data_IF_514507153886
#
_entry.id   IF_514507153886
#
_cell.length_a   1.000
_cell.length_b   1.000
_cell.length_c   1.000
_cell.angle_alpha   90.00
_cell.angle_beta   90.00
_cell.angle_gamma   90.00
#
_symmetry.space_group_name_H-M   'P 1'
#
loop_
_entity.id
_entity.type
_entity.pdbx_description
1 polymer ?
#
# COMPACT_ATOMS: atom_id res chain seq x y z
N UNK A 1 14.77 6.78 -16.04
CA UNK A 1 14.83 5.98 -17.75
C UNK A 1 14.87 7.32 -18.43
N UNK A 2 15.93 7.40 -19.15
CA UNK A 2 16.14 8.22 -20.20
C UNK A 2 15.43 7.82 -21.60
N UNK A 3 15.31 8.81 -22.55
CA UNK A 3 15.00 8.71 -24.06
C UNK A 3 15.69 6.80 -24.38
N UNK A 4 16.84 7.46 -24.40
CA UNK A 4 17.80 6.18 -25.01
C UNK A 4 17.59 4.75 -24.30
N UNK A 5 17.38 4.85 -22.84
CA UNK A 5 16.94 3.73 -22.40
C UNK A 5 15.08 3.30 -22.48
N UNK A 6 14.55 4.02 -22.75
CA UNK A 6 13.38 3.64 -23.56
C UNK A 6 13.28 3.27 -24.52
N UNK A 7 13.99 3.77 -25.12
CA UNK A 7 14.31 3.47 -27.29
C UNK A 7 14.65 1.89 -27.23
N UNK A 8 15.92 1.33 -26.13
CA UNK A 8 16.31 0.06 -25.97
C UNK A 8 15.40 -1.15 -25.51
N UNK A 9 14.56 -0.47 -24.78
CA UNK A 9 13.98 -1.69 -23.78
C UNK A 9 12.57 -1.73 -24.97
N UNK A 10 12.23 -0.88 -25.57
CA UNK A 10 11.21 -1.12 -26.82
C UNK A 10 11.65 -1.75 -27.80
N UNK A 11 12.73 -1.29 -28.26
CA UNK A 11 12.81 -2.18 -29.03
C UNK A 11 13.51 -3.85 -28.60
N UNK A 12 13.65 -4.04 -27.75
CA UNK A 12 13.76 -5.61 -26.98
C UNK A 12 12.40 -6.12 -26.94
N UNK A 13 11.47 -4.91 -26.68
CA UNK A 13 9.97 -5.73 -25.85
C UNK A 13 9.47 -6.38 -27.48
N UNK A 14 9.61 -5.71 -28.61
CA UNK A 14 9.45 -5.96 -30.34
C UNK A 14 10.00 -7.13 -30.40
N UNK A 15 10.98 -7.53 -29.89
CA UNK A 15 11.66 -8.79 -30.38
C UNK A 15 11.27 -10.22 -29.22
N UNK A 16 11.36 -9.97 -28.30
CA UNK A 16 10.97 -11.00 -27.51
C UNK A 16 9.38 -11.15 -26.84
N UNK A 17 8.37 -10.28 -27.38
CA UNK A 17 7.17 -10.38 -26.62
C UNK A 17 6.37 -9.93 -27.72
N UNK A 18 4.56 -10.01 -28.48
CA UNK A 18 3.81 -9.85 -29.19
C UNK A 18 3.88 -8.39 -29.64
N UNK A 19 3.79 -8.11 -30.81
CA UNK A 19 3.78 -6.70 -31.35
C UNK A 19 2.86 -5.97 -31.02
N UNK A 20 1.98 -6.62 -30.56
CA UNK A 20 0.85 -5.44 -30.00
C UNK A 20 0.83 -5.11 -28.07
N UNK A 21 1.47 -5.90 -27.38
CA UNK A 21 1.87 -6.05 -26.05
C UNK A 21 3.09 -4.97 -26.48
N UNK A 22 4.57 -4.73 -26.74
CA UNK A 22 5.45 -4.24 -27.23
C UNK A 22 4.79 -2.45 -27.55
N UNK A 23 4.12 -2.48 -28.36
CA UNK A 23 3.42 -1.08 -28.53
C UNK A 23 3.12 -0.36 -27.64
N UNK A 24 2.14 -1.81 -27.13
CA UNK A 24 1.15 -0.48 -25.55
C UNK A 24 1.89 -0.30 -24.28
N UNK A 25 3.11 -1.55 -23.66
CA UNK A 25 3.95 -1.08 -22.91
C UNK A 25 5.15 -0.07 -23.18
N UNK A 26 5.21 -0.14 -24.34
CA UNK A 26 6.18 1.15 -24.82
C UNK A 26 5.44 2.22 -24.87
N UNK A 27 4.42 2.46 -25.35
CA UNK A 27 3.23 4.09 -25.41
C UNK A 27 3.30 4.41 -23.94
N UNK A 28 2.79 3.01 -22.82
CA UNK A 28 2.17 3.21 -21.57
C UNK A 28 3.98 4.18 -21.02
N UNK A 29 4.88 3.98 -21.31
CA UNK A 29 5.98 3.82 -20.62
C UNK A 29 6.27 5.43 -20.85
N UNK A 30 6.22 5.76 -22.41
CA UNK A 30 6.74 7.12 -22.65
C UNK A 30 5.20 8.40 -22.40
N UNK A 31 4.10 7.45 -22.06
CA UNK A 31 2.87 8.65 -21.53
C UNK A 31 3.26 8.60 -19.86
N UNK A 32 3.94 7.80 -19.11
CA UNK A 32 4.03 7.99 -17.77
C UNK A 32 5.26 8.90 -17.84
N UNK A 33 6.34 9.30 -18.09
CA UNK A 33 7.59 9.84 -18.91
C UNK A 33 7.13 11.06 -18.79
N UNK A 34 6.48 11.66 -20.02
CA UNK A 34 5.86 12.63 -19.96
C UNK A 34 4.99 13.15 -18.78
N UNK A 35 3.92 12.40 -18.05
CA UNK A 35 2.78 12.73 -16.97
C UNK A 35 3.71 12.98 -15.67
N UNK A 36 5.04 12.32 -15.43
CA UNK A 36 6.06 12.65 -14.47
C UNK A 36 6.43 13.87 -14.21
N UNK A 37 6.53 14.40 -15.39
CA UNK A 37 6.39 16.16 -15.94
C UNK A 37 5.56 17.22 -15.90
N UNK A 38 4.33 17.05 -15.34
CA UNK A 38 3.33 17.63 -15.52
C UNK A 38 3.46 18.17 -13.86
N UNK A 39 3.25 19.20 -13.47
CA UNK A 39 2.90 19.72 -11.97
C UNK A 39 1.48 18.95 -11.79
N UNK A 40 1.54 17.81 -10.41
CA UNK A 40 0.22 17.80 -9.94
C UNK A 40 -0.17 18.89 -8.82
N UNK A 41 -1.44 18.43 -8.56
CA UNK A 41 -1.58 19.35 -6.76
C UNK A 41 -0.53 18.83 -5.90
N UNK A 42 -0.53 19.83 -4.91
CA UNK A 42 0.63 19.59 -4.17
C UNK A 42 0.28 18.40 -2.78
N UNK A 43 -0.96 18.32 -2.50
CA UNK A 43 -1.24 16.77 -1.82
C UNK A 43 -1.79 17.43 -0.75
N UNK A 44 -2.82 16.68 0.63
CA UNK A 44 -3.16 17.06 1.84
C UNK A 44 -2.48 16.40 2.50
N UNK A 45 -1.62 17.27 3.32
CA UNK A 45 -0.81 16.61 4.07
C UNK A 45 -1.82 15.47 5.61
N UNK A 46 -0.84 14.63 6.07
CA UNK A 46 -1.46 14.12 7.31
C UNK A 46 -1.79 14.59 8.28
N UNK A 47 -0.44 15.34 8.04
CA UNK A 47 0.08 15.99 9.61
C UNK A 47 -1.15 17.70 9.36
N UNK A 48 -1.94 17.57 8.42
CA UNK A 48 -2.61 18.98 8.70
C UNK A 48 -4.30 18.53 8.95
N UNK A 49 -4.45 17.50 9.43
CA UNK A 49 -5.63 16.78 9.98
C UNK A 49 -5.22 16.66 11.98
N UNK A 50 -6.37 16.56 12.23
CA UNK A 50 -6.64 15.81 13.61
C UNK A 50 -6.68 14.24 13.35
N UNK A 51 -6.09 13.37 14.31
CA UNK A 51 -6.15 11.89 14.22
C UNK A 51 -5.16 11.38 15.58
N UNK A 52 -5.43 10.62 16.11
CA UNK A 52 -4.71 9.57 17.41
C UNK A 52 -4.00 8.54 16.68
N UNK A 53 -4.55 7.67 15.52
CA UNK A 53 -4.33 6.81 15.21
C UNK A 53 -4.52 6.73 13.40
N UNK A 54 -3.75 6.98 12.90
CA UNK A 54 -3.78 7.13 11.17
C UNK A 54 -3.12 5.45 11.12
N UNK A 55 -4.86 4.82 10.07
CA UNK A 55 -4.10 3.86 9.59
C UNK A 55 -3.99 4.02 8.13
N UNK A 56 -3.01 3.35 7.52
CA UNK A 56 -2.58 3.42 6.19
C UNK A 56 -2.97 2.13 5.08
N UNK A 57 -4.15 2.51 4.14
CA UNK A 57 -4.11 1.33 3.21
C UNK A 57 -3.42 1.21 2.00
N UNK A 58 -2.33 0.54 1.99
CA UNK A 58 -1.42 0.25 0.55
C UNK A 58 -2.46 0.34 -0.88
N UNK A 59 -2.16 1.33 -1.58
CA UNK A 59 -2.68 1.45 -2.79
C UNK A 59 -4.75 1.83 -2.64
N UNK A 60 -5.28 2.22 -1.77
CA UNK A 60 -6.41 2.29 -1.61
C UNK A 60 -6.96 3.59 -2.39
N UNK A 61 -7.68 3.50 -3.29
CA UNK A 61 -8.57 3.87 -4.44
C UNK A 61 -9.75 4.60 -3.73
N UNK A 62 -10.47 6.20 -3.66
CA UNK A 62 -11.05 6.47 -2.91
C UNK A 62 -12.65 6.13 -3.63
N UNK A 63 -12.48 5.93 -4.83
CA UNK A 63 -13.95 4.94 -5.42
C UNK A 63 -14.41 3.93 -5.02
N UNK A 64 -13.58 3.17 -5.02
CA UNK A 64 -13.87 1.57 -4.88
C UNK A 64 -14.13 1.52 -3.12
N UNK A 65 -13.59 2.47 -2.32
CA UNK A 65 -13.87 2.84 -1.23
C UNK A 65 -14.97 3.23 -0.56
N UNK A 66 -15.28 4.37 -1.80
CA UNK A 66 -16.55 5.23 -0.99
C UNK A 66 -17.84 4.70 -1.36
N UNK A 67 -17.36 3.15 -2.65
CA UNK A 67 -18.78 2.94 -2.89
C UNK A 67 -18.84 1.55 -2.13
N UNK A 68 -17.82 0.89 -1.64
CA UNK A 68 -18.14 0.02 -0.52
C UNK A 68 -18.68 0.31 1.05
N UNK A 69 -17.68 1.32 1.60
CA UNK A 69 -17.77 2.21 2.87
C UNK A 69 -18.29 3.40 3.23
N UNK A 70 -18.97 4.32 2.21
CA UNK A 70 -19.05 5.56 2.27
C UNK A 70 -20.81 5.90 3.30
N UNK A 71 -21.23 4.58 3.26
CA UNK A 71 -22.41 4.68 4.21
C UNK A 71 -22.72 3.56 5.15
N UNK A 72 -20.78 3.05 6.05
CA UNK A 72 -20.75 2.41 6.88
C UNK A 72 -20.95 3.16 8.20
N UNK A 73 -22.24 2.55 9.32
CA UNK A 73 -22.52 3.50 10.28
C UNK A 73 -21.21 3.70 11.13
N UNK A 74 -20.62 2.54 11.39
CA UNK A 74 -19.45 2.79 12.05
C UNK A 74 -18.21 3.84 12.13
N UNK A 75 -18.12 4.54 10.61
CA UNK A 75 -18.02 5.80 10.24
C UNK A 75 -18.62 6.88 10.21
N UNK A 76 -17.87 7.62 11.13
CA UNK A 76 -18.08 8.78 11.35
C UNK A 76 -18.25 10.04 10.41
N UNK A 77 -17.26 9.91 9.17
CA UNK A 77 -17.21 10.38 8.27
C UNK A 77 -16.76 10.14 7.11
N UNK A 78 -16.66 9.98 5.81
CA UNK A 78 -15.98 9.13 4.93
C UNK A 78 -15.93 10.83 3.60
N UNK A 79 -14.64 11.44 3.65
CA UNK A 79 -14.28 12.19 2.52
C UNK A 79 -13.31 11.63 1.45
N UNK A 80 -12.84 12.23 0.33
CA UNK A 80 -11.89 12.50 -0.25
C UNK A 80 -10.91 13.50 -0.19
N UNK A 81 -9.55 12.77 0.10
CA UNK A 81 -7.92 13.28 0.09
C UNK A 81 -7.75 13.49 -1.08
N UNK A 82 -6.54 14.50 -1.49
CA UNK A 82 -5.41 13.90 -2.27
C UNK A 82 -4.02 13.43 -1.92
N UNK A 83 -3.69 12.30 -1.97
CA UNK A 83 -2.01 12.02 -1.31
C UNK A 83 -1.20 12.86 -2.26
N UNK A 84 -0.58 13.10 -1.03
CA UNK A 84 1.22 13.99 -1.41
C UNK A 84 1.42 12.96 -2.53
N UNK A 85 1.48 11.25 -2.31
CA UNK A 85 2.50 10.95 -3.66
C UNK A 85 1.21 9.87 -4.57
N UNK A 86 1.77 9.70 -5.76
CA UNK A 86 1.39 8.77 -6.40
C UNK A 86 2.02 7.07 -5.96
N UNK A 87 2.58 6.82 -5.16
CA UNK A 87 3.18 5.97 -4.64
C UNK A 87 4.13 5.54 -3.21
N UNK A 88 3.88 4.54 -2.27
CA UNK A 88 4.24 4.69 -1.24
C UNK A 88 5.86 5.34 -1.03
N UNK A 89 6.79 5.55 -1.99
CA UNK A 89 8.43 5.92 -1.98
C UNK A 89 7.96 7.33 -1.69
N UNK A 90 7.12 8.09 -2.85
CA UNK A 90 7.17 9.58 -3.00
C UNK A 90 6.14 9.73 -1.71
N UNK A 91 5.28 9.63 -1.30
CA UNK A 91 4.21 9.50 -0.51
C UNK A 91 4.92 9.48 1.19
N UNK A 92 6.33 8.44 1.62
CA UNK A 92 6.61 8.71 2.70
C UNK A 92 7.65 9.82 3.12
N UNK A 93 8.70 9.60 1.86
CA UNK A 93 9.30 11.37 1.15
C UNK A 93 8.67 12.86 1.58
N UNK A 94 7.42 12.20 1.47
CA UNK A 94 6.38 13.83 1.56
C UNK A 94 6.00 13.66 2.75
N UNK A 95 5.88 12.83 3.45
CA UNK A 95 5.16 12.85 4.46
C UNK A 95 5.96 13.04 5.61
N UNK A 96 7.46 12.05 5.80
CA UNK A 96 8.32 12.07 7.32
C UNK A 96 9.84 13.14 6.92
N UNK A 97 9.07 14.06 6.57
CA UNK A 97 9.60 15.74 6.23
C UNK A 97 10.29 16.46 7.75
N UNK A 98 11.04 17.25 8.20
CA UNK A 98 11.61 18.06 9.32
C UNK A 98 10.82 18.95 8.96
N UNK A 99 10.00 19.28 8.64
CA UNK A 99 9.05 20.22 8.66
C UNK A 99 8.08 19.97 10.36
N UNK A 100 7.72 18.19 10.11
CA UNK A 100 6.95 18.14 10.98
C UNK A 100 7.78 17.33 12.18
N UNK A 101 8.43 17.46 12.32
CA UNK A 101 9.59 17.27 13.09
C UNK A 101 9.51 16.93 14.79
N UNK A 102 8.39 17.96 14.70
CA UNK A 102 7.66 17.72 16.98
C UNK A 102 6.73 17.00 16.48
N UNK A 103 6.13 16.67 15.58
CA UNK A 103 5.18 15.41 15.55
C UNK A 103 5.46 14.55 15.42
N UNK A 104 6.26 14.17 14.31
CA UNK A 104 7.29 13.04 14.30
C UNK A 104 7.76 12.54 15.68
N UNK A 105 8.38 13.32 16.55
CA UNK A 105 8.83 12.68 17.97
C UNK A 105 7.85 12.28 18.45
N UNK A 106 6.70 12.39 18.58
CA UNK A 106 5.78 11.86 19.70
C UNK A 106 4.89 11.09 18.88
N UNK A 107 5.39 10.36 17.87
CA UNK A 107 4.47 9.63 17.14
C UNK A 107 5.39 7.86 16.87
N UNK A 108 4.39 7.20 16.88
CA UNK A 108 5.27 5.85 16.25
C UNK A 108 5.00 5.18 15.05
N UNK A 109 5.45 4.91 14.01
CA UNK A 109 5.15 4.30 13.01
C UNK A 109 5.58 2.60 12.98
N UNK A 110 4.42 2.15 12.70
CA UNK A 110 4.01 0.64 12.53
C UNK A 110 4.10 -0.15 11.38
N UNK A 111 4.42 -0.26 10.29
CA UNK A 111 4.99 -0.19 9.13
C UNK A 111 5.10 -1.93 8.50
N UNK A 112 4.09 -2.25 7.50
CA UNK A 112 4.43 -4.07 6.64
C UNK A 112 5.45 -3.43 5.22
N UNK A 113 5.77 -2.35 4.67
CA UNK A 113 5.89 -1.43 3.66
C UNK A 113 7.59 -1.30 3.84
N UNK A 114 8.09 -2.55 2.70
CA UNK A 114 9.63 -2.18 2.50
C UNK A 114 10.66 -1.04 1.68
N UNK A 115 9.36 -0.09 1.74
CA UNK A 115 9.73 0.80 0.93
C UNK A 115 10.43 1.99 2.43
N UNK A 116 9.96 1.47 3.86
CA UNK A 116 10.72 2.48 5.37
C UNK A 116 12.06 2.68 5.35
N UNK A 117 12.78 1.34 4.78
CA UNK A 117 14.07 0.99 5.24
C UNK A 117 15.43 2.24 4.30
N UNK A 118 14.40 3.01 3.07
CA UNK A 118 15.27 3.82 2.98
C UNK A 118 14.76 5.34 2.59
N UNK A 119 13.00 5.75 2.84
CA UNK A 119 12.22 6.44 2.92
C UNK A 119 11.68 6.81 4.12
N UNK A 120 12.59 6.40 5.21
CA UNK A 120 11.66 7.04 6.72
C UNK A 120 13.27 7.02 7.73
N UNK A 121 13.72 7.85 8.11
CA UNK A 121 14.56 8.21 9.25
C UNK A 121 14.43 7.60 10.45
N UNK A 122 14.90 6.38 11.02
CA UNK A 122 14.04 5.92 12.49
C UNK A 122 14.48 7.29 13.99
N UNK A 123 15.22 7.72 13.75
CA UNK A 123 15.56 9.12 14.57
C UNK A 123 14.57 10.14 14.64
N UNK A 124 13.86 9.99 13.61
CA UNK A 124 12.74 11.24 13.53
C UNK A 124 11.45 10.83 14.44
N UNK A 125 11.52 9.64 14.58
CA UNK A 125 10.44 9.21 15.36
C UNK A 125 10.30 8.69 16.28
N UNK A 126 9.15 8.51 17.37
CA UNK A 126 9.43 8.14 18.72
C UNK A 126 9.83 7.02 18.42
N UNK A 127 8.81 6.02 17.58
CA UNK A 127 9.26 4.74 17.17
C UNK A 127 9.14 4.44 15.97
N UNK A 128 10.19 3.48 15.33
CA UNK A 128 9.88 2.69 14.22
C UNK A 128 9.60 1.37 13.94
N UNK A 129 8.65 0.64 14.46
CA UNK A 129 8.13 -0.87 14.11
C UNK A 129 8.40 -1.37 12.32
N UNK A 130 9.58 -1.61 12.05
CA UNK A 130 9.24 -2.30 11.08
C UNK A 130 9.02 -4.08 10.53
N UNK A 131 7.83 -4.11 11.13
CA UNK A 131 7.24 -5.59 11.34
C UNK A 131 7.67 -6.21 9.82
N UNK A 132 7.41 -5.37 8.31
CA UNK A 132 7.81 -6.47 7.26
C UNK A 132 9.57 -7.45 7.07
N UNK A 133 10.20 -6.90 8.38
CA UNK A 133 11.77 -7.34 8.47
C UNK A 133 11.77 -8.50 9.54
N UNK A 134 11.07 -8.72 9.88
CA UNK A 134 11.06 -10.46 10.76
C UNK A 134 9.76 -11.09 10.69
N UNK A 135 8.55 -10.63 10.24
CA UNK A 135 7.22 -11.43 9.80
C UNK A 135 7.39 -11.36 8.34
N UNK A 136 6.97 -12.03 7.92
CA UNK A 136 6.50 -12.48 6.20
C UNK A 136 5.97 -14.07 5.97
N UNK A 137 4.70 -13.59 4.77
CA UNK A 137 4.22 -14.82 4.65
C UNK A 137 4.58 -14.95 3.02
N UNK A 138 5.33 -16.18 2.79
CA UNK A 138 5.74 -16.54 1.51
C UNK A 138 4.65 -17.25 1.10
N UNK A 139 3.99 -17.39 1.63
CA UNK A 139 2.82 -18.61 0.49
C UNK A 139 2.01 -17.04 -0.04
N UNK A 140 1.87 -16.25 1.03
CA UNK A 140 0.87 -14.98 0.49
C UNK A 140 1.92 -14.40 -0.40
N UNK A 141 2.98 -14.23 -0.38
CA UNK A 141 3.53 -12.84 -0.89
C UNK A 141 3.92 -11.34 -0.28
N UNK A 142 3.06 -11.46 1.03
CA UNK A 142 2.98 -10.24 1.34
C UNK A 142 3.09 -10.29 3.42
N UNK A 143 3.16 -9.21 3.90
CA UNK A 143 2.65 -9.20 5.16
C UNK A 143 1.20 -9.58 5.52
N UNK A 144 0.52 -10.80 6.48
CA UNK A 144 -1.31 -10.31 6.40
C UNK A 144 -1.14 -9.37 7.73
N UNK A 145 -2.31 -9.09 7.66
CA UNK A 145 -2.81 -7.52 8.49
C UNK A 145 -2.95 -7.62 10.44
N UNK A 146 -2.37 -9.00 10.86
CA UNK A 146 -3.02 -9.84 11.87
C UNK A 146 -1.58 -9.50 13.01
N UNK A 147 -0.03 -9.76 12.07
CA UNK A 147 1.02 -9.66 12.19
C UNK A 147 1.26 -7.77 12.89
N UNK A 148 0.91 -7.14 11.80
CA UNK A 148 0.74 -5.78 12.20
C UNK A 148 -0.23 -5.12 13.30
N UNK A 149 -1.33 -5.62 13.15
CA UNK A 149 -2.27 -5.35 14.13
C UNK A 149 -1.78 -5.78 15.87
N UNK A 150 -1.02 -7.20 16.11
CA UNK A 150 -0.75 -7.39 17.14
C UNK A 150 0.45 -6.07 17.49
N UNK A 151 1.44 -5.86 16.84
CA UNK A 151 2.48 -4.67 17.04
C UNK A 151 1.50 -3.44 17.20
N UNK A 152 0.63 -3.15 16.47
CA UNK A 152 0.65 -2.06 16.87
C UNK A 152 -0.81 -2.01 18.60
N UNK A 153 -1.44 -2.58 18.66
CA UNK A 153 -2.01 -2.98 20.69
C UNK A 153 -1.14 -2.89 20.97
N UNK A 154 -0.01 -3.83 20.63
CA UNK A 154 1.25 -3.80 21.76
C UNK A 154 2.02 -2.88 22.13
N UNK A 155 2.34 -1.76 21.08
CA UNK A 155 2.48 -0.33 21.30
C UNK A 155 1.71 0.63 21.69
N UNK A 156 0.30 0.67 21.52
CA UNK A 156 -0.48 1.78 21.77
C UNK A 156 -0.89 1.69 23.13
N UNK A 157 -1.13 0.02 23.32
CA UNK A 157 -1.30 0.00 24.87
C UNK A 157 -0.81 0.74 25.90
N UNK A 158 0.44 0.69 25.66
CA UNK A 158 1.92 1.13 26.58
C UNK A 158 1.67 2.76 26.98
N UNK A 159 0.88 3.63 25.94
CA UNK A 159 0.38 4.95 26.15
C UNK A 159 1.66 6.01 26.42
N UNK A 160 2.78 5.26 25.48
CA UNK A 160 4.06 6.24 25.31
C UNK A 160 4.26 7.06 24.30
N UNK A 161 2.99 7.02 23.23
CA UNK A 161 3.21 7.64 22.34
C UNK A 161 1.67 8.73 22.16
N UNK A 162 1.73 10.01 21.46
CA UNK A 162 0.66 10.79 21.40
C UNK A 162 0.07 10.61 20.36
N UNK A 163 1.05 9.86 19.30
CA UNK A 163 -0.08 9.32 17.89
C UNK A 163 1.11 8.21 17.50
N UNK A 164 0.05 7.36 16.29
CA UNK A 164 0.08 6.49 15.81
C UNK A 164 0.04 6.10 14.57
N UNK A 165 0.80 5.74 13.82
CA UNK A 165 0.46 5.11 12.09
C UNK A 165 1.08 3.94 11.96
N UNK A 166 -0.27 3.17 11.14
CA UNK A 166 -0.01 2.06 11.64
C UNK A 166 -0.66 1.65 9.37
N UNK A 167 0.83 1.07 8.80
CA UNK A 167 0.72 0.96 7.41
C UNK A 167 0.36 0.02 6.74
N UNK A 168 -0.62 -0.81 6.65
CA UNK A 168 -1.18 -2.01 6.17
C UNK A 168 -0.62 -2.32 4.78
N UNK A 169 -0.58 -3.60 4.16
CA UNK A 169 0.01 -3.67 2.89
C UNK A 169 -1.29 -3.95 1.73
N UNK A 170 -2.18 -4.01 2.45
CA UNK A 170 -3.70 -4.38 1.17
C UNK A 170 -5.06 -3.07 2.08
N UNK A 171 -5.22 -2.65 0.27
CA UNK A 171 -5.62 -3.83 -0.60
C UNK A 171 -5.03 -3.96 -1.50
N UNK A 172 -3.48 -3.26 -1.39
CA UNK A 172 -2.29 -3.92 -2.60
C UNK A 172 -2.29 -5.16 -2.58
N UNK A 173 -1.63 -5.41 -4.01
CA UNK A 173 -1.37 -6.82 -4.85
C UNK A 173 0.14 -7.20 -3.74
N UNK A 174 0.12 -8.66 -3.83
CA UNK A 174 -0.80 -9.96 -3.68
C UNK A 174 -2.35 -9.70 -3.20
N UNK A 175 -3.45 -10.30 -4.04
CA UNK A 175 -4.23 -10.91 -2.92
C UNK A 175 -4.39 -11.84 -2.51
N UNK A 176 -5.11 -11.54 -1.46
CA UNK A 176 -4.98 -12.56 -0.08
C UNK A 176 -6.19 -13.66 -0.13
N UNK A 177 -7.82 -12.83 -0.42
CA UNK A 177 -8.57 -13.82 -0.87
C UNK A 177 -8.97 -14.04 -1.94
N UNK A 178 -8.69 -13.75 -3.12
CA UNK A 178 -9.11 -13.95 -4.08
C UNK A 178 -7.53 -14.11 -5.45
N UNK A 179 -7.10 -14.84 -5.05
CA UNK A 179 -5.43 -14.92 -5.73
C UNK A 179 -5.91 -15.05 -7.21
N UNK A 180 -5.62 -14.06 -8.67
CA UNK A 180 -5.74 -14.27 -9.55
C UNK A 180 -4.75 -15.33 -10.13
N UNK A 181 -5.82 -16.61 -10.80
CA UNK A 181 -5.21 -17.91 -11.39
C UNK A 181 -4.27 -17.17 -12.24
N UNK A 182 -2.88 -17.57 -12.36
CA UNK A 182 -1.99 -17.33 -13.84
C UNK A 182 -1.05 -16.09 -12.98
N UNK A 183 -1.97 -15.59 -11.66
CA UNK A 183 -1.07 -14.25 -11.12
C UNK A 183 -0.09 -14.65 -10.10
N UNK A 184 1.21 -13.95 -9.62
CA UNK A 184 1.79 -14.76 -8.67
C UNK A 184 1.33 -15.66 -7.76
N UNK A 185 2.22 -16.42 -7.79
CA UNK A 185 2.05 -17.90 -6.73
C UNK A 185 3.49 -17.88 -6.21
N UNK A 186 3.66 -17.69 -5.07
CA UNK A 186 4.81 -17.62 -4.95
C UNK A 186 5.67 -19.13 -4.78
N UNK A 187 4.66 -19.96 -4.91
CA UNK A 187 5.08 -21.38 -5.12
C UNK A 187 5.61 -21.66 -5.91
N UNK A 188 5.32 -20.90 -7.26
CA UNK A 188 6.06 -21.47 -8.85
C UNK A 188 7.26 -20.35 -9.28
N UNK A 189 7.39 -19.79 -8.12
CA UNK A 189 8.91 -18.81 -8.00
C UNK A 189 9.97 -19.73 -8.44
N UNK A 190 10.02 -20.45 -7.98
CA UNK A 190 11.16 -21.81 -7.71
C UNK A 190 12.53 -21.98 -8.72
N UNK A 191 11.59 -21.80 -9.75
CA UNK A 191 12.48 -22.19 -11.02
C UNK A 191 13.20 -20.85 -12.33
N UNK A 192 13.33 -19.53 -11.59
CA UNK A 192 12.94 -18.49 -12.78
C UNK A 192 11.75 -18.29 -13.77
N UNK A 193 11.22 -19.14 -13.69
CA UNK A 193 9.73 -18.43 -14.90
C UNK A 193 9.29 -17.36 -14.14
N UNK A 194 9.09 -16.22 -14.92
CA UNK A 194 8.55 -14.83 -14.58
C UNK A 194 6.76 -15.09 -14.09
N UNK A 195 6.56 -15.19 -12.73
CA UNK A 195 5.17 -14.97 -12.06
C UNK A 195 4.92 -13.91 -12.56
N UNK A 196 3.28 -14.41 -13.64
CA UNK A 196 3.38 -12.68 -14.60
C UNK A 196 2.39 -12.07 -13.46
N UNK A 197 2.44 -10.75 -13.59
CA UNK A 197 1.82 -9.97 -12.67
C UNK A 197 0.73 -9.90 -12.77
N UNK A 198 -0.36 -9.73 -12.48
CA UNK A 198 -1.78 -9.20 -12.45
C UNK A 198 -2.30 -8.60 -13.32
N UNK A 199 -1.49 -7.06 -13.79
CA UNK A 199 -1.15 -5.74 -14.16
C UNK A 199 -1.13 -6.56 -15.94
N UNK A 200 -0.36 -7.13 -15.53
CA UNK A 200 0.30 -7.26 -16.97
C UNK A 200 -0.39 -8.21 -17.77
N UNK A 201 -0.87 -9.29 -16.52
CA UNK A 201 -2.52 -10.17 -17.29
C UNK A 201 -3.45 -9.37 -17.87
N UNK A 202 -3.83 -8.33 -16.98
CA UNK A 202 -4.85 -7.46 -17.31
C UNK A 202 -4.25 -6.95 -18.89
N UNK A 203 -3.02 -6.67 -18.77
CA UNK A 203 -2.53 -5.33 -19.82
C UNK A 203 -2.87 -6.00 -20.85
N UNK A 204 -2.67 -7.79 -20.90
CA UNK A 204 -2.82 -8.41 -22.65
C UNK A 204 -4.23 -9.15 -22.94
N UNK A 205 -5.18 -8.85 -21.98
CA UNK A 205 -6.43 -9.23 -21.76
C UNK A 205 -6.74 -10.88 -21.52
N UNK A 206 -5.62 -11.07 -20.69
CA UNK A 206 -6.33 -12.26 -20.19
C UNK A 206 -6.99 -12.39 -18.73
N UNK A 207 -7.12 -11.12 -18.35
CA UNK A 207 -7.93 -11.04 -17.05
C UNK A 207 -8.41 -9.52 -17.42
N UNK A 208 -10.31 -9.33 -17.58
CA UNK A 208 -10.86 -8.34 -17.81
C UNK A 208 -10.43 -7.56 -16.47
N UNK A 209 -10.62 -6.14 -16.75
CA UNK A 209 -10.53 -4.88 -16.21
C UNK A 209 -11.17 -5.66 -14.75
N UNK A 210 -12.56 -5.83 -14.78
CA UNK A 210 -13.74 -5.99 -14.03
C UNK A 210 -13.34 -6.62 -12.84
N UNK A 211 -12.94 -8.27 -13.23
CA UNK A 211 -11.97 -9.49 -12.97
C UNK A 211 -11.09 -8.96 -11.63
N UNK A 212 -9.93 -7.82 -12.64
CA UNK A 212 -9.02 -7.73 -11.67
C UNK A 212 -9.46 -6.32 -10.58
N UNK A 213 -10.42 -5.49 -10.68
CA UNK A 213 -10.54 -5.17 -9.59
C UNK A 213 -11.76 -5.68 -9.09
N UNK A 214 -12.47 -6.37 -8.95
CA UNK A 214 -13.36 -7.30 -7.99
C UNK A 214 -12.04 -8.15 -7.27
N UNK A 215 -10.96 -9.12 -7.27
CA UNK A 215 -9.86 -9.46 -6.84
C UNK A 215 -9.47 -8.05 -5.47
N UNK A 216 -9.47 -6.75 -5.74
CA UNK A 216 -8.86 -6.06 -5.27
C UNK A 216 -9.87 -5.66 -4.01
N UNK A 217 -11.31 -5.67 -4.91
CA UNK A 217 -12.17 -5.12 -3.60
C UNK A 217 -12.28 -6.23 -2.26
N UNK A 218 -12.26 -7.30 -3.31
CA UNK A 218 -11.91 -8.54 -2.00
C UNK A 218 -10.87 -8.30 -0.90
N UNK A 219 -9.80 -8.17 -1.69
CA UNK A 219 -8.63 -7.56 -0.60
C UNK A 219 -8.36 -6.13 0.04
N UNK A 220 -9.86 -5.36 -0.09
CA UNK A 220 -10.25 -4.29 0.77
C UNK A 220 -11.12 -4.40 1.74
N UNK A 221 -12.04 -5.39 1.42
CA UNK A 221 -12.97 -5.96 2.15
C UNK A 221 -12.24 -6.98 2.93
N UNK A 222 -11.61 -7.92 3.12
CA UNK A 222 -10.50 -8.28 3.52
C UNK A 222 -9.80 -7.56 5.01
N UNK A 223 -9.21 -6.37 4.56
CA UNK A 223 -8.38 -5.75 5.60
C UNK A 223 -9.56 -4.63 6.18
N UNK A 224 -10.91 -4.14 5.94
CA UNK A 224 -11.57 -3.09 6.18
C UNK A 224 -12.27 -4.71 7.55
N UNK A 225 -12.54 -5.32 7.51
CA UNK A 225 -13.26 -6.48 8.38
C UNK A 225 -12.05 -6.43 9.34
N UNK A 226 -11.03 -6.82 8.89
CA UNK A 226 -9.95 -7.01 10.31
C UNK A 226 -9.64 -5.89 11.25
N UNK A 227 -9.75 -4.76 10.26
CA UNK A 227 -9.64 -3.55 10.79
C UNK A 227 -10.72 -3.32 12.02
N UNK A 228 -12.02 -3.41 11.46
CA UNK A 228 -13.01 -2.96 12.23
C UNK A 228 -13.47 -4.04 13.31
N UNK A 229 -13.44 -5.20 12.87
CA UNK A 229 -13.48 -6.44 13.64
C UNK A 229 -12.15 -6.58 14.92
N UNK A 230 -11.10 -6.26 14.85
CA UNK A 230 -10.05 -6.48 15.44
C UNK A 230 -9.02 -5.53 15.64
N UNK A 231 -9.01 -4.48 15.04
CA UNK A 231 -7.70 -3.48 15.48
C UNK A 231 -8.74 -2.44 16.50
N UNK A 232 -9.96 -2.33 16.02
CA UNK A 232 -10.90 -1.07 16.26
C UNK A 232 -11.43 -1.53 17.87
N UNK A 233 -11.22 -2.68 18.19
CA UNK A 233 -12.01 -3.38 19.31
C UNK A 233 -10.84 -3.65 20.18
N UNK A 234 -9.11 -3.63 19.66
CA UNK A 234 -8.24 -3.66 20.38
C UNK A 234 -7.15 -2.11 21.39
N UNK A 235 -7.91 -1.59 20.56
CA UNK A 235 -7.00 -0.16 20.77
C UNK A 235 -8.65 1.12 21.77
N UNK A 236 -8.16 1.85 22.43
CA UNK A 236 -9.17 3.06 22.66
C UNK A 236 -8.44 4.40 22.23
N UNK A 237 -9.06 4.87 21.16
CA UNK A 237 -8.27 5.85 20.45
C UNK A 237 -9.79 7.16 20.35
N UNK A 238 -10.17 8.20 20.54
CA UNK A 238 -11.45 8.93 20.57
C UNK A 238 -11.17 9.58 18.62
N UNK A 239 -10.13 9.69 18.08
CA UNK A 239 -10.32 9.82 16.97
C UNK A 239 -9.03 8.96 15.56
N UNK A 240 -9.87 8.05 15.23
CA UNK A 240 -8.88 7.04 14.12
C UNK A 240 -9.48 7.58 12.55
N UNK A 241 -8.51 7.98 12.06
CA UNK A 241 -8.25 8.22 10.77
C UNK A 241 -7.89 6.90 9.89
N UNK A 242 -8.91 6.32 8.40
CA UNK A 242 -8.25 5.37 7.79
C UNK A 242 -8.60 6.22 6.42
N UNK A 243 -7.24 6.04 5.79
CA UNK A 243 -6.71 6.54 4.75
C UNK A 243 -5.51 5.75 3.99
N UNK A 244 -5.10 5.81 2.89
CA UNK A 244 -4.05 5.56 1.99
C UNK A 244 -3.32 6.57 1.46
N UNK A 245 -1.92 5.70 1.26
CA UNK A 245 -0.99 6.15 0.71
C UNK A 245 -1.16 7.27 -0.75
N UNK A 246 -1.68 6.21 -1.54
CA UNK A 246 -1.86 6.52 -2.46
C UNK A 246 -3.20 5.33 -3.30
N UNK A 247 -3.79 5.83 -4.70
CA UNK A 247 -4.63 4.75 -5.30
C UNK A 247 -3.72 3.83 -6.58
N UNK A 248 -4.35 3.17 -7.46
CA UNK A 248 -4.22 2.29 -7.99
C UNK A 248 -4.40 2.32 -9.28
N UNK A 249 -4.17 2.11 -10.46
CA UNK A 249 -4.09 2.25 -11.71
C UNK A 249 -4.49 0.92 -12.20
N UNK A 250 -6.10 0.67 -12.88
CA UNK A 250 -5.97 -0.54 -13.84
C UNK A 250 -6.56 -0.31 -15.17
N UNK A 251 -5.80 0.29 -15.70
CA UNK A 251 -5.53 0.19 -16.90
C UNK A 251 -5.73 1.92 -17.76
N UNK A 252 -6.53 2.78 -16.11
CA UNK A 252 -7.08 4.11 -16.86
C UNK A 252 -5.66 5.01 -17.77
N UNK A 253 -6.03 6.04 -18.40
CA UNK A 253 -4.84 6.48 -19.48
C UNK A 253 -4.19 5.53 -19.95
N UNK A 254 -3.82 4.24 -19.99
CA UNK A 254 -3.37 2.79 -20.14
C UNK A 254 -2.21 3.01 -19.24
N UNK A 255 -2.08 3.40 -18.23
CA UNK A 255 -1.62 3.42 -17.00
C UNK A 255 -1.89 2.28 -16.19
N UNK A 256 -1.16 1.56 -15.73
CA UNK A 256 -1.38 0.23 -14.88
C UNK A 256 -0.71 0.40 -13.47
N UNK A 257 -0.73 -0.11 -12.27
CA UNK A 257 0.07 -0.02 -11.22
C UNK A 257 -0.11 1.40 -10.55
N UNK A 258 1.06 2.00 -9.86
CA UNK A 258 0.92 2.83 -9.36
C UNK A 258 2.86 3.53 -9.59
N UNK A 259 2.67 4.39 -10.41
CA UNK A 259 3.89 5.01 -10.74
C UNK A 259 4.38 5.92 -9.90
N UNK A 260 5.27 6.06 -9.74
CA UNK A 260 5.69 7.63 -8.50
C UNK A 260 5.51 8.64 -9.49
N UNK A 261 5.40 9.83 -8.94
CA UNK A 261 4.95 11.25 -9.68
C UNK A 261 4.51 11.23 -10.86
N UNK A 262 2.95 10.43 -11.18
CA UNK A 262 1.93 10.59 -12.11
C UNK A 262 0.87 11.24 -11.33
N UNK A 263 0.10 11.95 -11.93
CA UNK A 263 -0.35 13.03 -11.16
C UNK A 263 -1.93 12.96 -11.66
N UNK A 264 -2.49 11.63 -11.97
CA UNK A 264 -3.98 11.02 -12.40
C UNK A 264 -4.91 11.04 -10.93
N UNK A 265 -6.03 10.97 -11.19
CA UNK A 265 -6.84 11.03 -10.11
C UNK A 265 -6.96 9.98 -9.17
N UNK A 266 -6.42 8.85 -10.17
CA UNK A 266 -7.06 7.39 -9.72
C UNK A 266 -5.87 6.85 -8.92
N UNK A 267 -4.84 7.34 -8.90
CA UNK A 267 -3.26 7.56 -8.07
C UNK A 267 -3.74 8.56 -6.50
N UNK A 268 -3.73 9.27 -6.64
CA UNK A 268 -3.82 10.35 -5.78
C UNK A 268 -5.55 10.75 -4.74
N UNK A 269 -6.17 10.35 -5.63
CA UNK A 269 -7.89 10.83 -4.95
C UNK A 269 -7.79 9.66 -3.79
N UNK A 270 -7.79 9.57 -2.36
CA UNK A 270 -7.83 8.33 -1.39
C UNK A 270 -8.51 8.82 -0.37
N UNK A 271 -9.38 7.88 0.16
CA UNK A 271 -10.66 7.90 0.98
C UNK A 271 -9.61 8.97 2.41
N UNK A 272 -10.33 9.24 3.18
CA UNK A 272 -10.45 10.14 4.42
C UNK A 272 -11.23 9.58 5.22
N UNK A 273 -11.68 8.36 6.12
CA UNK A 273 -12.44 8.00 7.05
C UNK A 273 -12.37 8.01 8.57
N UNK A 274 -13.17 8.94 9.08
CA UNK A 274 -13.02 8.98 10.41
C UNK A 274 -13.89 8.29 11.15
N UNK A 275 -13.41 7.00 12.30
CA UNK A 275 -13.91 6.45 13.74
C UNK A 275 -13.38 6.65 14.51
N UNK A 276 -13.65 5.65 15.58
CA UNK A 276 -12.66 5.75 17.17
C UNK A 276 -12.66 4.33 16.95
N UNK A 277 -11.30 4.13 18.34
CA UNK A 277 -11.02 2.55 18.73
C UNK A 277 -11.64 2.39 20.16
N UNK A 278 -12.54 0.82 20.80
CA UNK A 278 -12.78 0.90 21.75
C UNK A 278 -12.03 -0.25 22.30
N UNK A 279 -11.34 -0.56 23.35
CA UNK A 279 -10.24 -1.92 23.61
C UNK A 279 -11.75 -2.72 24.47
N UNK A 280 -11.79 -4.17 24.25
CA UNK A 280 -12.91 -4.63 24.35
C UNK A 280 -11.97 -5.65 25.53
N UNK A 281 -10.60 -5.50 26.07
CA UNK A 281 -10.18 -6.41 26.43
C UNK A 281 -9.83 -7.54 25.88
N UNK A 282 -10.78 -8.39 24.63
CA UNK A 282 -10.51 -9.43 24.36
C UNK A 282 -9.47 -10.15 23.84
N UNK A 283 -8.61 -8.43 22.96
CA UNK A 283 -7.28 -8.99 22.58
C UNK A 283 -6.07 -9.59 23.26
N UNK A 284 -5.35 -10.34 22.79
CA UNK A 284 -4.15 -10.90 23.07
C UNK A 284 -3.48 -10.54 22.76
N UNK A 285 -2.05 -10.46 22.78
CA UNK A 285 -0.87 -10.24 22.25
C UNK A 285 0.08 -10.78 21.87
N UNK A 286 0.35 -11.30 20.64
CA UNK A 286 1.30 -12.58 20.44
C UNK A 286 3.22 -12.03 20.73
N UNK A 287 3.73 -12.67 21.27
CA UNK A 287 5.33 -12.46 21.22
C UNK A 287 6.56 -12.75 19.96
N UNK A 288 5.91 -12.22 18.49
CA UNK A 288 6.79 -12.57 17.70
C UNK A 288 7.78 -12.47 17.07
N UNK A 289 7.93 -11.88 18.45
CA UNK A 289 9.65 -11.47 18.14
C UNK A 289 10.78 -12.44 18.42
N UNK A 290 9.95 -13.48 19.07
CA UNK A 290 10.78 -14.48 20.16
C UNK A 290 10.76 -16.25 19.06
N UNK A 291 10.18 -15.98 18.08
CA UNK A 291 9.96 -16.86 17.27
C UNK A 291 10.36 -16.91 15.52
N UNK A 292 10.72 -15.99 15.24
CA UNK A 292 11.56 -16.16 13.77
C UNK A 292 12.75 -15.91 13.24
N UNK A 293 12.79 -17.02 12.38
CA UNK A 293 14.12 -16.89 11.62
C UNK A 293 14.29 -15.92 10.79
N UNK A 294 15.79 -14.81 10.88
CA UNK A 294 15.52 -13.66 9.67
C UNK A 294 15.31 -14.51 8.20
N UNK A 295 14.04 -13.96 8.13
CA UNK A 295 13.03 -14.39 6.60
C UNK A 295 13.92 -14.10 5.40
N UNK A 296 12.95 -13.91 4.04
CA UNK A 296 13.43 -13.43 2.88
C UNK A 296 14.42 -11.81 2.90
N UNK A 297 15.00 -11.71 1.76
CA UNK A 297 16.08 -10.53 1.87
C UNK A 297 14.47 -9.29 1.35
N UNK A 298 15.08 -8.09 1.55
CA UNK A 298 14.09 -6.79 1.39
C UNK A 298 14.21 -6.84 -0.37
N UNK A 299 14.97 -7.73 -1.27
CA UNK A 299 14.58 -7.55 -2.42
C UNK A 299 13.48 -8.63 -2.71
N UNK A 300 13.82 -9.31 -2.23
CA UNK A 300 13.03 -10.95 -2.23
C UNK A 300 11.24 -10.11 -1.86
N UNK A 301 11.13 -9.37 -0.83
CA UNK A 301 9.91 -8.72 -0.58
C UNK A 301 9.38 -7.69 -1.68
N UNK A 302 10.03 -7.07 -1.87
CA UNK A 302 9.53 -5.70 -3.05
C UNK A 302 9.54 -6.63 -4.33
N UNK A 303 9.98 -7.63 -4.62
CA UNK A 303 9.76 -8.33 -5.64
C UNK A 303 8.58 -9.28 -5.74
N UNK A 304 8.33 -9.64 -4.59
CA UNK A 304 7.32 -10.52 -4.13
C UNK A 304 5.73 -9.59 -4.23
N UNK A 305 6.36 -8.66 -3.99
CA UNK A 305 4.82 -6.84 -3.64
C UNK A 305 4.95 -6.50 -5.29
N UNK A 306 5.65 -6.69 -6.25
CA UNK A 306 5.54 -6.33 -7.74
C UNK A 306 6.34 -5.12 -7.89
N UNK A 307 7.22 -4.68 -6.63
CA UNK A 307 7.29 -3.66 -7.09
C UNK A 307 9.16 -3.81 -7.94
N UNK A 308 9.79 -4.81 -8.15
CA UNK A 308 10.78 -5.17 -8.77
C UNK A 308 10.68 -6.29 -9.79
#
# INVERSE_FOLDING_TARGET
>A
MGFSDWAAETASRFRDQSPRFAAKRSGQELLTGALRRVPGPAGDSIWEREWDVLLILDACRWDVFSENYGDADWLETVEPITSVGSASPEWMDKTFTTEYKDKLASTAYVTGNPYSEDHVTENQLALLDEVWRYVWDDDLGTIPPEPLTNQAVKHWRTGDYERMIVHYMQPHWPYVTNPIEGGFNPRTVINNEKAENAFDLQNRGEISKSDHIAAYSDNLEYIIDHIHRTLLQAITADQVAITSDHGEAFGEFGIYEHPSRVPIPVLRKVPWAITSGRDTGEYNIDDLRSDTEIGATREKKLRDLGYL
#
